data_IF_351463077271
#
_entry.id   IF_351463077271
#
_cell.length_a   1.000
_cell.length_b   1.000
_cell.length_c   1.000
_cell.angle_alpha   90.00
_cell.angle_beta   90.00
_cell.angle_gamma   90.00
#
_symmetry.space_group_name_H-M   'P 1'
#
loop_
_entity.id
_entity.type
_entity.pdbx_description
1 polymer ?
#
# COMPACT_ATOMS: atom_id res chain seq x y z
N UNK A 1 -1.83 -15.23 5.98
CA UNK A 1 -2.16 -13.58 6.09
C UNK A 1 -1.13 -12.63 6.62
N UNK A 2 0.01 -13.20 7.43
CA UNK A 2 0.80 -11.51 7.96
C UNK A 2 1.71 -11.06 7.40
N UNK A 3 2.20 -11.86 6.24
CA UNK A 3 3.27 -11.63 5.52
C UNK A 3 2.95 -10.27 4.35
N UNK A 4 1.29 -10.50 3.86
CA UNK A 4 0.54 -9.56 3.31
C UNK A 4 0.51 -8.36 4.09
N UNK A 5 -0.20 -8.63 5.15
CA UNK A 5 -0.14 -7.07 6.16
C UNK A 5 1.06 -6.60 6.32
N UNK A 6 2.07 -7.60 6.75
CA UNK A 6 3.31 -6.66 6.93
C UNK A 6 3.84 -5.94 5.57
N UNK A 7 3.94 -6.26 4.20
CA UNK A 7 4.24 -6.08 3.20
C UNK A 7 3.33 -4.83 2.57
N UNK A 8 1.74 -4.67 3.20
CA UNK A 8 1.21 -3.65 2.75
C UNK A 8 1.63 -2.91 3.84
N UNK A 9 1.77 -2.81 5.25
CA UNK A 9 2.27 -1.63 6.07
C UNK A 9 3.46 -1.10 5.69
N UNK A 10 4.40 -2.05 4.82
CA UNK A 10 5.62 -1.36 4.42
C UNK A 10 5.78 -0.44 3.67
N UNK A 11 4.50 -0.99 2.60
CA UNK A 11 4.43 -0.43 0.84
C UNK A 11 3.80 0.80 1.09
N UNK A 12 2.41 1.04 2.21
CA UNK A 12 1.71 2.07 2.67
C UNK A 12 3.09 3.60 3.37
N UNK A 13 3.68 2.67 4.09
CA UNK A 13 4.85 3.54 4.87
C UNK A 13 6.02 4.39 3.58
N UNK A 14 6.19 3.45 2.87
CA UNK A 14 7.30 3.80 1.62
C UNK A 14 6.54 4.46 0.88
N UNK A 15 5.28 4.69 0.00
CA UNK A 15 4.73 6.01 -0.17
C UNK A 15 4.54 6.87 0.07
N UNK A 16 3.82 6.82 1.48
CA UNK A 16 3.94 8.34 2.27
C UNK A 16 5.25 9.18 2.32
N UNK A 17 6.46 8.58 2.44
CA UNK A 17 7.72 9.22 2.80
C UNK A 17 8.12 9.80 1.18
N UNK A 18 7.48 9.02 0.50
CA UNK A 18 8.24 9.60 -1.15
C UNK A 18 7.25 10.35 -1.58
N UNK A 19 5.83 10.61 -1.01
CA UNK A 19 4.89 11.93 -1.25
C UNK A 19 5.25 13.17 -0.52
N UNK A 20 5.46 12.61 0.98
CA UNK A 20 6.28 13.71 1.86
C UNK A 20 7.56 14.65 1.74
N UNK A 21 8.40 13.32 0.94
CA UNK A 21 9.68 14.58 -0.05
C UNK A 21 9.53 15.10 -1.03
N UNK A 22 8.37 14.70 -1.61
CA UNK A 22 7.68 15.54 -3.10
C UNK A 22 6.71 16.91 -2.57
N UNK A 23 6.82 17.35 -1.13
CA UNK A 23 6.22 18.19 -0.82
C UNK A 23 4.52 18.30 -0.65
N UNK A 24 3.86 17.50 -0.63
CA UNK A 24 2.49 16.65 -0.41
C UNK A 24 2.39 17.26 0.91
N UNK A 25 1.67 17.93 1.20
CA UNK A 25 0.54 17.77 2.38
C UNK A 25 0.34 16.70 3.16
N UNK A 26 0.52 16.51 4.07
CA UNK A 26 0.83 15.37 5.20
C UNK A 26 -0.75 14.15 5.30
N UNK A 27 -1.89 14.97 5.46
CA UNK A 27 -2.78 13.97 5.92
C UNK A 27 -3.66 13.65 4.36
N UNK A 28 -3.25 14.83 3.01
CA UNK A 28 -3.30 13.95 2.03
C UNK A 28 -2.63 13.15 1.03
N UNK A 29 -1.09 13.08 1.79
CA UNK A 29 -0.20 11.66 1.72
C UNK A 29 -0.31 10.55 1.98
N UNK A 30 -1.21 10.98 3.46
CA UNK A 30 -1.21 9.80 4.28
C UNK A 30 -2.82 9.22 3.97
N UNK A 31 -3.39 9.92 3.52
CA UNK A 31 -4.77 9.13 2.76
C UNK A 31 -4.09 9.10 1.12
N UNK A 32 -3.70 9.23 0.48
CA UNK A 32 -3.39 8.68 -0.71
C UNK A 32 -2.41 7.21 -0.38
N UNK A 33 -1.76 7.53 0.26
CA UNK A 33 -0.95 6.22 0.53
C UNK A 33 -1.51 4.96 0.93
N UNK A 34 -2.23 4.89 2.31
CA UNK A 34 -3.32 4.09 2.51
C UNK A 34 -4.42 3.52 1.30
N UNK A 35 -5.03 4.43 0.33
CA UNK A 35 -5.75 3.87 -0.70
C UNK A 35 -5.59 3.20 -1.37
N UNK A 36 -3.88 3.41 -2.06
CA UNK A 36 -3.06 2.41 -2.69
C UNK A 36 -2.57 1.48 -2.24
N UNK A 37 -1.67 1.41 -1.25
CA UNK A 37 -1.40 0.50 -0.43
C UNK A 37 -2.60 -0.91 -0.67
N UNK A 38 -3.81 -0.40 0.35
CA UNK A 38 -5.21 -1.50 0.19
C UNK A 38 -5.39 -2.00 -1.13
N UNK A 39 -5.38 -0.94 -2.41
CA UNK A 39 -6.00 -1.87 -3.71
C UNK A 39 -4.84 -2.75 -3.87
N UNK A 40 -3.37 -2.12 -3.71
CA UNK A 40 -2.15 -2.96 -4.07
C UNK A 40 -2.51 -4.55 -3.37
N UNK A 41 -2.85 -4.69 -2.13
CA UNK A 41 -2.91 -5.44 -1.42
C UNK A 41 -4.30 -6.18 -1.95
N UNK A 42 -5.43 -6.06 -1.92
CA UNK A 42 -6.71 -6.66 -2.47
C UNK A 42 -6.14 -7.01 -4.12
N UNK A 43 -5.89 -6.45 -5.08
CA UNK A 43 -4.70 -6.96 -6.14
C UNK A 43 -3.93 -8.06 -6.28
N UNK A 44 -2.92 -7.94 -4.86
CA UNK A 44 -1.99 -9.21 -4.78
C UNK A 44 -2.59 -10.33 -4.59
N UNK A 45 -3.94 -10.05 -3.48
CA UNK A 45 -4.74 -11.64 -3.23
C UNK A 45 -5.43 -12.07 -3.98
N UNK A 46 -5.77 -11.35 -4.96
CA UNK A 46 -7.30 -11.60 -6.13
C UNK A 46 -5.95 -12.38 -7.53
N UNK A 47 -4.86 -11.62 -7.00
CA UNK A 47 -3.73 -12.32 -8.73
C UNK A 47 -3.23 -13.78 -7.74
N UNK A 48 -3.02 -14.40 -6.47
CA UNK A 48 -2.84 -15.36 -5.98
C UNK A 48 -3.87 -16.22 -6.30
N UNK A 49 -5.20 -15.71 -5.75
CA UNK A 49 -6.40 -16.76 -5.89
C UNK A 49 -6.86 -17.16 -7.45
N UNK A 50 -6.41 -16.10 -8.37
CA UNK A 50 -6.77 -16.10 -9.49
C UNK A 50 -5.44 -17.72 -10.37
N UNK A 51 -4.31 -17.53 -9.55
CA UNK A 51 -3.30 -18.64 -10.24
C UNK A 51 -2.97 -19.43 -9.22
N UNK A 52 -3.61 -20.31 -8.49
CA UNK A 52 -3.96 -21.26 -7.29
C UNK A 52 -2.85 -21.00 -6.12
N UNK A 53 -2.33 -19.90 -6.08
CA UNK A 53 -0.88 -19.87 -5.07
C UNK A 53 -1.68 -19.28 -3.73
#
# INVERSE_FOLDING_TARGET
MDNIELNTNLTRYGIYIGLSRRGWEKSSARAYATKLASNLRSSAINFARKNNL
#
